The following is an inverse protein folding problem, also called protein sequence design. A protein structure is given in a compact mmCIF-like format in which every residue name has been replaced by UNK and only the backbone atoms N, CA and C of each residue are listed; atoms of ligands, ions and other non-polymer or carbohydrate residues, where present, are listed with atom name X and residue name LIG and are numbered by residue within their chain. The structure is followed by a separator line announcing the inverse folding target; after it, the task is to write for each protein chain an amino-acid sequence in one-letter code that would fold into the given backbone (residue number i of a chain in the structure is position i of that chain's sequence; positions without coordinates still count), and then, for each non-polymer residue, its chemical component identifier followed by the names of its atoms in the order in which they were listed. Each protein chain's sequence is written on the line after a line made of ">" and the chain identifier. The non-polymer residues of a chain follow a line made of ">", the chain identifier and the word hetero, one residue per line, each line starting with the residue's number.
data_IF_256890497925
#
_entry.id   IF_256890497925
#
_cell.length_a   1.000
_cell.length_b   1.000
_cell.length_c   1.000
_cell.angle_alpha   90.00
_cell.angle_beta   90.00
_cell.angle_gamma   90.00
#
_symmetry.space_group_name_H-M   'P 1'
#
loop_
_entity.id
_entity.type
_entity.pdbx_description
1 polymer ?
#
# COMPACT_ATOMS: atom_id res chain seq x y z
N UNK A 1 15.21 -16.32 1.97
CA UNK A 1 14.13 -17.20 1.82
C UNK A 1 12.61 -16.65 0.76
N UNK A 2 12.26 -17.86 -0.02
CA UNK A 2 11.01 -17.58 -0.74
C UNK A 2 9.91 -17.97 -0.20
N UNK A 3 8.92 -17.21 0.00
CA UNK A 3 7.63 -17.16 1.21
C UNK A 3 6.93 -18.85 0.93
N UNK A 4 6.61 -18.81 1.42
CA UNK A 4 5.62 -20.25 0.95
C UNK A 4 4.42 -20.35 1.93
N UNK A 5 2.87 -20.56 1.48
CA UNK A 5 1.98 -19.98 2.02
C UNK A 5 2.12 -21.59 2.69
N UNK A 6 1.08 -21.39 4.06
CA UNK A 6 0.87 -22.51 5.07
C UNK A 6 -0.47 -23.07 4.87
N UNK A 7 -0.34 -24.63 5.37
CA UNK A 7 -0.96 -25.27 4.59
C UNK A 7 -2.25 -25.27 5.21
N UNK A 8 -3.25 -24.84 4.08
CA UNK A 8 -4.72 -24.49 4.26
C UNK A 8 -4.68 -23.09 4.75
N UNK A 9 -3.65 -22.35 4.82
CA UNK A 9 -3.45 -20.82 5.08
C UNK A 9 -3.77 -20.15 4.09
N UNK A 10 -3.95 -18.64 4.09
CA UNK A 10 -3.95 -17.61 3.30
C UNK A 10 -2.68 -17.43 2.60
N UNK A 11 -3.19 -17.45 1.06
CA UNK A 11 -2.00 -17.19 -0.01
C UNK A 11 -1.88 -15.88 -0.37
N UNK A 12 -2.59 -15.21 -0.11
CA UNK A 12 -2.56 -13.38 -0.19
C UNK A 12 -3.38 -12.59 0.24
N UNK A 13 -3.03 -11.51 0.60
CA UNK A 13 -3.82 -10.66 1.88
C UNK A 13 -5.41 -10.34 1.75
N UNK A 14 -5.43 -10.85 0.42
CA UNK A 14 -6.63 -10.59 -0.20
C UNK A 14 -8.11 -11.75 0.79
N UNK A 15 -7.45 -12.85 0.77
CA UNK A 15 -7.94 -13.99 0.99
C UNK A 15 -8.28 -13.86 2.75
N UNK A 16 -7.36 -12.80 3.16
CA UNK A 16 -7.68 -12.49 5.09
C UNK A 16 -8.57 -11.20 4.74
N UNK A 17 -8.69 -10.44 3.93
CA UNK A 17 -9.46 -9.48 3.98
C UNK A 17 -11.22 -10.04 3.87
N UNK A 18 -11.41 -11.03 2.60
CA UNK A 18 -12.29 -11.82 2.32
C UNK A 18 -13.06 -12.33 3.95
N UNK A 19 -12.26 -13.08 4.63
CA UNK A 19 -12.71 -14.02 5.68
C UNK A 19 -12.76 -12.98 7.09
N UNK A 20 -11.76 -11.62 6.92
CA UNK A 20 -12.50 -11.05 7.80
C UNK A 20 -13.42 -10.29 7.73
N UNK A 21 -14.66 -9.82 6.60
CA UNK A 21 -15.70 -9.66 5.94
C UNK A 21 -16.59 -9.85 6.09
N UNK A 22 -16.30 -11.94 5.70
CA UNK A 22 -17.43 -12.93 5.90
C UNK A 22 -17.53 -13.42 7.60
N UNK A 23 -16.88 -12.99 8.42
CA UNK A 23 -16.96 -13.41 9.90
C UNK A 23 -17.55 -12.36 10.87
N UNK A 24 -16.83 -11.23 10.27
CA UNK A 24 -17.01 -9.80 11.49
C UNK A 24 -17.53 -8.68 10.58
N UNK A 25 -18.52 -8.74 9.71
CA UNK A 25 -19.05 -7.83 8.99
C UNK A 25 -18.08 -6.27 8.76
N UNK A 26 -18.73 -5.71 8.96
CA UNK A 26 -18.40 -3.94 9.39
C UNK A 26 -17.28 -3.72 10.83
N UNK A 27 -17.19 -4.77 11.32
CA UNK A 27 -16.50 -4.23 12.80
C UNK A 27 -15.26 -4.21 12.69
N UNK A 28 -14.31 -3.89 11.43
CA UNK A 28 -12.98 -3.91 11.56
C UNK A 28 -13.02 -2.95 10.70
N UNK A 29 -12.15 -1.65 10.77
CA UNK A 29 -11.58 -1.13 9.59
C UNK A 29 -10.24 -1.84 8.84
N UNK A 30 -10.21 -2.11 7.45
CA UNK A 30 -9.42 -3.16 6.98
C UNK A 30 -8.04 -1.27 6.18
N UNK A 31 -6.97 -1.17 6.73
CA UNK A 31 -6.05 -0.42 6.05
C UNK A 31 -4.95 -1.54 4.99
N UNK A 32 -4.93 -1.05 3.85
CA UNK A 32 -3.87 -1.51 2.75
C UNK A 32 -2.79 -0.70 2.41
N UNK A 33 -1.56 -0.74 2.25
CA UNK A 33 -1.10 -0.71 1.58
C UNK A 33 -0.57 -0.01 -0.10
N UNK A 34 -0.43 1.46 0.11
CA UNK A 34 -0.07 2.13 -1.35
C UNK A 34 1.10 2.22 -1.79
N UNK A 35 1.81 2.60 -2.48
CA UNK A 35 3.12 2.90 -3.04
C UNK A 35 2.97 3.98 -4.32
N UNK A 36 3.39 5.27 -4.03
CA UNK A 36 3.51 6.24 -4.85
C UNK A 36 4.95 5.92 -5.59
N UNK A 37 6.16 5.63 -5.04
CA UNK A 37 6.85 5.34 -5.98
C UNK A 37 7.26 3.93 -6.69
N UNK A 38 6.35 2.74 -6.06
CA UNK A 38 6.10 1.53 -6.75
C UNK A 38 7.16 0.73 -5.62
N UNK A 39 6.84 -0.54 -6.05
CA UNK A 39 7.43 -1.21 -4.90
C UNK A 39 8.81 -2.65 -5.70
N UNK A 40 9.59 -2.59 -4.86
CA UNK A 40 10.82 -3.17 -5.35
C UNK A 40 10.63 -4.72 -6.17
N UNK A 41 9.46 -5.60 -5.88
CA UNK A 41 8.78 -6.26 -6.74
C UNK A 41 8.16 -6.16 -7.81
N UNK A 42 7.69 -5.20 -8.26
CA UNK A 42 6.88 -4.41 -9.23
C UNK A 42 7.09 -2.78 -9.30
N UNK A 43 7.53 -2.53 -10.30
CA UNK A 43 7.85 -1.46 -10.98
C UNK A 43 6.87 -0.60 -11.97
N UNK A 44 6.17 -1.52 -12.21
CA UNK A 44 5.18 -1.21 -13.15
C UNK A 44 3.71 -0.01 -12.23
N UNK A 45 3.91 1.02 -11.88
CA UNK A 45 2.70 2.00 -11.28
C UNK A 45 1.26 1.60 -11.95
N UNK A 46 1.22 1.03 -12.93
CA UNK A 46 0.00 0.66 -13.54
C UNK A 46 -0.65 -0.19 -12.96
N UNK A 47 -0.19 -1.65 -13.17
CA UNK A 47 -0.38 -2.71 -12.32
C UNK A 47 -0.54 -2.47 -10.63
N UNK A 48 0.11 -2.17 -10.28
CA UNK A 48 0.18 -1.78 -9.01
C UNK A 48 -1.15 -1.27 -8.38
N UNK A 49 -1.92 -0.12 -9.48
CA UNK A 49 -2.90 0.47 -9.34
C UNK A 49 -3.94 0.32 -9.21
N UNK A 50 -3.69 -1.12 -10.46
CA UNK A 50 -5.29 -2.21 -10.49
C UNK A 50 -4.95 -3.27 -9.18
N UNK A 51 -3.84 -3.65 -8.68
CA UNK A 51 -4.36 -4.62 -7.71
C UNK A 51 -4.42 -3.52 -6.18
N UNK A 52 -4.27 -2.18 -6.43
CA UNK A 52 -4.74 -1.82 -5.28
C UNK A 52 -5.94 -1.39 -5.58
N UNK A 53 -6.42 -1.01 -6.52
CA UNK A 53 -8.32 -1.14 -7.13
C UNK A 53 -8.44 -2.88 -6.37
N UNK A 54 -8.32 -3.74 -6.74
CA UNK A 54 -8.80 -4.80 -6.41
C UNK A 54 -8.84 -4.91 -4.81
N UNK A 55 -7.63 -4.55 -4.40
CA UNK A 55 -7.66 -4.65 -2.56
C UNK A 55 -9.27 -3.56 -1.76
N UNK A 56 -9.02 -2.80 -2.51
CA UNK A 56 -10.59 -1.82 -2.53
C UNK A 56 -11.74 -2.42 -2.66
N UNK A 57 -12.21 -3.03 -3.50
CA UNK A 57 -12.98 -3.76 -4.33
C UNK A 57 -13.27 -4.49 -3.19
N UNK A 58 -12.46 -5.34 -2.50
CA UNK A 58 -12.68 -6.23 -1.27
C UNK A 58 -12.84 -5.85 -0.19
N UNK A 59 -13.04 -4.81 0.21
CA UNK A 59 -13.73 -3.77 1.39
C UNK A 59 -12.55 -3.30 2.47
N UNK A 60 -11.44 -2.67 1.90
CA UNK A 60 -10.67 -1.95 2.79
C UNK A 60 -11.24 -0.78 2.42
N UNK A 61 -11.04 -0.25 3.92
CA UNK A 61 -11.33 1.21 4.48
C UNK A 61 -10.44 2.56 4.45
N UNK A 62 -9.13 2.14 4.14
CA UNK A 62 -8.37 3.33 3.77
C UNK A 62 -6.74 2.79 3.49
N UNK A 63 -6.33 3.45 2.63
CA UNK A 63 -5.06 3.36 2.29
C UNK A 63 -4.25 4.07 3.20
N UNK A 64 -2.85 3.50 3.75
CA UNK A 64 -1.54 3.80 3.65
C UNK A 64 -0.64 3.86 2.93
N UNK A 65 0.06 4.96 2.67
CA UNK A 65 1.11 4.73 1.67
C UNK A 65 2.43 4.60 2.08
N UNK A 66 3.23 3.72 1.49
CA UNK A 66 4.75 4.18 1.90
C UNK A 66 5.47 4.96 1.82
N UNK A 67 6.02 5.57 2.91
CA UNK A 67 7.29 6.57 3.06
C UNK A 67 6.98 7.15 2.14
N UNK A 68 7.14 9.05 1.43
CA UNK A 68 7.94 9.20 0.47
C UNK A 68 8.06 10.60 1.09
N UNK A 69 9.20 11.49 0.15
CA UNK A 69 9.68 13.04 0.48
C UNK A 69 9.54 13.87 -0.76
N UNK A 70 9.06 13.58 -1.60
CA UNK A 70 8.43 14.62 -2.92
C UNK A 70 7.13 14.38 -2.92
N UNK A 71 6.82 15.75 -2.38
CA UNK A 71 4.40 16.08 -2.35
C UNK A 71 4.08 15.60 -3.79
N UNK A 72 4.89 16.06 -4.51
CA UNK A 72 4.27 16.55 -6.17
C UNK A 72 3.97 15.15 -6.74
N UNK A 73 4.75 14.21 -6.29
CA UNK A 73 4.89 12.35 -6.44
C UNK A 73 3.54 11.80 -6.05
N UNK A 74 3.35 12.01 -4.66
CA UNK A 74 2.39 12.02 -4.26
C UNK A 74 0.73 12.26 -4.46
N UNK A 75 1.02 13.60 -4.76
CA UNK A 75 -0.51 14.12 -5.57
C UNK A 75 -0.62 13.78 -6.93
N UNK A 76 0.61 13.64 -7.71
CA UNK A 76 0.36 13.18 -9.38
C UNK A 76 -0.62 11.78 -8.54
N UNK A 77 0.00 11.13 -7.72
CA UNK A 77 0.02 9.40 -7.88
C UNK A 77 -1.64 9.31 -6.94
N UNK A 78 -2.10 10.67 -6.31
CA UNK A 78 -3.44 10.28 -5.59
C UNK A 78 -4.18 10.77 -7.05
N UNK A 79 -4.01 11.77 -7.48
CA UNK A 79 -4.99 11.31 -9.14
C UNK A 79 -4.95 10.44 -9.93
N UNK A 80 -4.00 9.61 -10.49
CA UNK A 80 -4.74 8.04 -10.86
C UNK A 80 -5.17 7.10 -9.55
N UNK A 81 -4.97 7.27 -8.59
CA UNK A 81 -5.79 6.41 -7.52
C UNK A 81 -7.40 6.98 -8.06
N UNK A 82 -7.46 8.07 -8.01
CA UNK A 82 -9.22 8.89 -8.33
C UNK A 82 -9.27 8.24 -9.47
N UNK A 83 -9.07 8.49 -10.47
CA UNK A 83 -9.55 8.01 -12.20
C UNK A 83 -9.93 6.61 -12.03
N UNK A 84 -9.23 5.61 -11.45
CA UNK A 84 -9.68 4.56 -11.14
C UNK A 84 -10.66 4.13 -10.23
N UNK A 85 -11.17 5.08 -9.87
CA UNK A 85 -12.24 5.18 -9.11
C UNK A 85 -12.76 4.77 -7.42
N UNK A 86 -11.33 4.58 -6.58
CA UNK A 86 -11.07 4.38 -5.38
C UNK A 86 -11.22 5.99 -4.77
N UNK A 87 -12.29 5.98 -3.91
CA UNK A 87 -12.82 7.26 -3.29
C UNK A 87 -12.21 7.04 -1.70
N UNK A 88 -11.82 5.93 -0.77
CA UNK A 88 -11.60 5.37 0.05
C UNK A 88 -10.13 6.45 0.32
N UNK A 89 -10.32 6.97 1.99
CA UNK A 89 -9.16 7.71 2.18
C UNK A 89 -8.13 7.10 2.44
N UNK A 90 -7.23 8.26 1.91
CA UNK A 90 -5.64 7.67 1.79
C UNK A 90 -4.79 8.55 3.09
N UNK A 91 -4.15 8.24 3.59
CA UNK A 91 -3.11 8.21 4.55
C UNK A 91 -1.73 8.23 4.29
N UNK A 92 -0.90 9.24 4.08
CA UNK A 92 0.46 9.28 3.73
C UNK A 92 1.74 9.10 4.72
N UNK A 93 2.10 8.27 4.36
CA UNK A 93 3.05 8.00 5.51
C UNK A 93 4.29 8.78 5.21
N UNK A 94 4.55 9.12 6.77
CA UNK A 94 5.56 10.27 6.54
C UNK A 94 6.43 10.04 7.99
N UNK A 95 7.97 9.82 7.21
CA UNK A 95 8.85 9.23 8.08
C UNK A 95 9.73 10.41 8.92
N UNK A 96 9.63 11.12 10.23
CA UNK A 96 10.72 11.99 10.07
C UNK A 96 12.25 11.55 10.23
N UNK A 97 12.95 12.70 9.55
CA UNK A 97 14.18 12.46 10.03
C UNK A 97 15.33 12.75 11.04
N UNK A 98 15.77 11.70 11.40
CA UNK A 98 16.33 11.72 12.74
C UNK A 98 17.48 11.80 12.77
N UNK A 99 18.22 10.87 11.98
CA UNK A 99 19.66 11.17 11.44
C UNK A 99 19.77 10.99 9.91
N UNK A 100 21.03 11.89 9.69
CA UNK A 100 21.06 11.50 7.92
C UNK A 100 21.33 10.12 7.68
N UNK A 101 22.48 10.15 8.62
CA UNK A 101 22.27 7.68 8.40
C UNK A 101 21.43 6.96 8.48
N UNK A 102 20.58 7.76 8.87
CA UNK A 102 19.16 6.48 9.51
C UNK A 102 18.03 6.73 8.13
N UNK A 103 17.97 8.48 8.03
CA UNK A 103 17.31 8.41 6.22
C UNK A 103 18.07 7.79 5.53
N UNK A 104 19.09 7.82 4.94
CA UNK A 104 19.56 7.58 3.90
C UNK A 104 19.18 6.06 3.60
N UNK A 105 20.01 5.40 5.07
CA UNK A 105 19.53 3.96 5.09
C UNK A 105 18.28 3.17 4.75
N UNK A 106 17.02 3.93 5.16
CA UNK A 106 15.85 3.67 5.27
C UNK A 106 15.57 4.29 3.68
N UNK A 107 16.05 4.94 2.83
CA UNK A 107 15.62 5.73 1.61
C UNK A 107 15.91 4.78 1.13
N UNK A 108 17.18 4.22 0.93
CA UNK A 108 17.58 3.38 -0.12
C UNK A 108 16.82 1.20 -0.01
N UNK A 109 16.76 1.33 1.42
CA UNK A 109 15.68 0.20 1.76
C UNK A 109 14.27 -0.36 0.87
N UNK A 110 13.87 1.20 1.25
CA UNK A 110 12.55 1.16 0.67
C UNK A 110 12.58 2.19 -1.29
N UNK A 111 13.61 2.04 -1.67
CA UNK A 111 13.79 2.70 -2.90
C UNK A 111 13.21 3.78 -3.24
N UNK A 112 13.03 4.83 -2.13
CA UNK A 112 12.62 6.04 -2.26
C UNK A 112 13.58 7.16 -2.67
N UNK A 113 13.12 8.29 -3.70
CA UNK A 113 13.32 9.38 -3.87
C UNK A 113 13.80 10.50 -2.99
N UNK A 114 14.87 10.90 -2.82
CA UNK A 114 15.42 11.82 -1.78
C UNK A 114 15.97 13.25 -2.67
#
# INVERSE_FOLDING_TARGET
>A
EKWVAADGGFEYARDLVKHIRATYHDHFDIGVAGYPEGCDDNKDEESLLDHLKEKVDMGATFIVTQMFYDADNFVRWVGKVRERGITIPIVPGIMPIATYASFMRRAKHMNCSV
#
